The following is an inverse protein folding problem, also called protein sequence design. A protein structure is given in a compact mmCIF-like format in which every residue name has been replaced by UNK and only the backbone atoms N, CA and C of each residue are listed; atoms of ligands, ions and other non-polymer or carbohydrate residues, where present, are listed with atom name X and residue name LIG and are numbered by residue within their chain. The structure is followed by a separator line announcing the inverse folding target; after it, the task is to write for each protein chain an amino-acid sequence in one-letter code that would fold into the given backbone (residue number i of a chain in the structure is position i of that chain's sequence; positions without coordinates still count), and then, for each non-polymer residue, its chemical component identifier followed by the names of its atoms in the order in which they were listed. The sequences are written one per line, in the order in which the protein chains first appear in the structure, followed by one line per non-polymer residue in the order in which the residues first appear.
data_IF_587590231688
#
_entry.id   IF_587590231688
#
_cell.length_a   1.000
_cell.length_b   1.000
_cell.length_c   1.000
_cell.angle_alpha   90.00
_cell.angle_beta   90.00
_cell.angle_gamma   90.00
#
_symmetry.space_group_name_H-M   'P 1'
#
loop_
_entity.id
_entity.type
_entity.pdbx_description
1 polymer ?
#
# COMPACT_ATOMS: atom_id res chain seq x y z
N UNK A 1 -10.61 -36.43 -2.97
CA UNK A 1 -10.40 -35.57 -1.95
C UNK A 1 -11.66 -34.05 -1.96
N UNK A 2 -12.09 -34.20 -3.40
CA UNK A 2 -13.17 -32.93 -3.79
C UNK A 2 -13.93 -33.28 -3.01
N UNK A 3 -14.56 -34.42 -3.51
CA UNK A 3 -15.84 -34.94 -2.71
C UNK A 3 -16.50 -34.99 -1.55
N UNK A 4 -14.90 -35.04 -0.78
CA UNK A 4 -15.40 -34.96 1.40
C UNK A 4 -15.48 -33.81 1.34
N UNK A 5 -15.02 -32.55 1.03
CA UNK A 5 -14.83 -31.36 1.83
C UNK A 5 -16.56 -31.21 0.94
N UNK A 6 -17.37 -31.20 -0.22
CA UNK A 6 -18.48 -30.81 -0.90
C UNK A 6 -19.42 -31.80 0.45
N UNK A 7 -19.61 -32.95 0.85
CA UNK A 7 -20.39 -33.47 2.11
C UNK A 7 -19.88 -33.23 3.03
N UNK A 8 -19.00 -32.57 3.69
CA UNK A 8 -19.16 -32.11 4.72
C UNK A 8 -19.73 -30.78 4.67
N UNK A 9 -19.37 -29.73 3.93
CA UNK A 9 -19.81 -28.79 3.48
C UNK A 9 -21.80 -28.70 3.38
N UNK A 10 -22.08 -29.25 2.99
CA UNK A 10 -23.70 -29.30 2.96
C UNK A 10 -24.30 -29.68 4.67
N UNK A 11 -24.15 -30.61 5.87
CA UNK A 11 -24.65 -30.09 7.16
C UNK A 11 -23.84 -29.50 7.72
N UNK A 12 -22.79 -28.65 7.29
CA UNK A 12 -22.39 -27.13 8.14
C UNK A 12 -23.09 -26.11 7.91
N UNK A 13 -23.79 -26.25 6.42
CA UNK A 13 -24.77 -25.44 6.16
C UNK A 13 -26.08 -25.33 6.66
N UNK A 14 -26.45 -26.64 6.95
CA UNK A 14 -27.71 -26.68 7.35
C UNK A 14 -27.81 -26.05 8.91
N UNK A 15 -26.78 -26.15 9.47
CA UNK A 15 -26.39 -26.09 10.93
C UNK A 15 -26.21 -24.79 11.35
N UNK A 16 -25.73 -23.88 10.01
CA UNK A 16 -25.43 -22.36 10.08
C UNK A 16 -27.08 -21.65 9.38
N UNK A 17 -27.39 -22.41 8.76
CA UNK A 17 -29.29 -22.11 8.33
C UNK A 17 -29.73 -22.19 10.06
N UNK A 18 -30.14 -23.18 10.39
CA UNK A 18 -30.52 -23.26 11.84
C UNK A 18 -30.17 -22.70 13.08
N UNK A 19 -28.91 -22.05 12.82
CA UNK A 19 -28.13 -21.16 14.28
C UNK A 19 -28.64 -20.04 13.79
N UNK A 20 -28.65 -19.07 12.37
CA UNK A 20 -28.92 -18.00 12.08
C UNK A 20 -30.68 -18.04 12.21
N UNK A 21 -31.28 -18.93 11.96
CA UNK A 21 -32.54 -18.84 12.61
C UNK A 21 -32.94 -18.98 13.91
N UNK A 22 -32.23 -19.49 14.63
CA UNK A 22 -32.33 -19.32 16.12
C UNK A 22 -31.74 -18.27 16.96
N UNK A 23 -31.15 -17.21 16.15
CA UNK A 23 -30.00 -16.31 16.55
C UNK A 23 -31.29 -14.66 16.89
N UNK A 24 -32.35 -14.83 16.86
CA UNK A 24 -33.46 -13.75 17.02
C UNK A 24 -33.67 -14.05 18.34
N UNK A 25 -33.96 -15.70 18.53
CA UNK A 25 -34.75 -16.05 20.33
C UNK A 25 -33.90 -15.87 21.12
N UNK A 26 -32.42 -15.64 20.60
CA UNK A 26 -31.50 -16.04 21.82
C UNK A 26 -30.94 -14.28 21.83
N UNK A 27 -31.43 -13.25 21.29
CA UNK A 27 -30.99 -12.12 21.22
C UNK A 27 -32.11 -11.18 22.21
N UNK A 28 -33.47 -11.96 21.56
CA UNK A 28 -35.00 -11.31 22.56
C UNK A 28 -34.43 -12.04 24.15
N UNK A 29 -34.06 -13.06 24.36
CA UNK A 29 -33.88 -13.35 25.96
C UNK A 29 -32.95 -13.01 26.86
N UNK A 30 -32.36 -11.98 25.79
CA UNK A 30 -30.80 -11.54 26.66
C UNK A 30 -30.63 -10.26 26.66
N UNK A 31 -31.73 -9.23 26.22
CA UNK A 31 -31.68 -7.95 26.02
C UNK A 31 -33.04 -7.43 26.58
N UNK A 32 -32.97 -6.44 27.93
CA UNK A 32 -33.68 -6.26 28.34
C UNK A 32 -33.74 -4.54 28.20
N UNK A 33 -33.80 -4.42 26.55
CA UNK A 33 -33.93 -2.75 26.42
C UNK A 33 -35.20 -3.20 25.15
N UNK A 34 -35.99 -2.79 25.34
CA UNK A 34 -37.07 -2.76 23.82
C UNK A 34 -36.79 -1.62 22.94
N UNK A 35 -36.46 -1.87 22.06
CA UNK A 35 -35.71 -1.56 20.57
C UNK A 35 -37.06 -0.74 20.14
N UNK A 36 -36.96 0.56 20.67
CA UNK A 36 -37.23 1.47 20.14
C UNK A 36 -36.35 2.66 19.72
N UNK A 37 -36.92 2.94 18.11
CA UNK A 37 -36.11 3.75 16.99
C UNK A 37 -35.02 2.77 15.89
N UNK A 38 -35.77 2.56 14.56
CA UNK A 38 -35.47 1.82 13.40
C UNK A 38 -34.21 2.74 12.72
N UNK A 39 -33.44 3.27 13.82
CA UNK A 39 -32.43 4.41 12.62
C UNK A 39 -30.67 3.53 13.50
N UNK A 40 -31.31 2.86 14.44
CA UNK A 40 -29.49 1.91 14.93
C UNK A 40 -28.92 0.16 14.58
N UNK A 41 -30.70 -0.26 14.24
CA UNK A 41 -30.43 -1.19 13.78
C UNK A 41 -30.00 -1.52 12.20
N UNK A 42 -30.07 -0.77 11.70
CA UNK A 42 -29.75 -0.63 10.05
C UNK A 42 -28.15 -0.33 9.97
N UNK A 43 -27.28 0.08 10.67
CA UNK A 43 -26.09 0.17 11.62
C UNK A 43 -25.63 -1.37 11.91
N UNK A 44 -26.07 -1.53 12.40
CA UNK A 44 -25.87 -3.34 13.27
C UNK A 44 -26.03 -4.55 12.62
N UNK A 45 -26.88 -4.43 11.69
CA UNK A 45 -27.49 -5.41 10.99
C UNK A 45 -26.41 -6.08 9.97
N UNK A 46 -25.80 -4.66 9.25
CA UNK A 46 -24.42 -4.60 8.36
C UNK A 46 -22.76 -5.05 8.96
N UNK A 47 -23.11 -5.06 10.31
CA UNK A 47 -21.83 -5.07 10.94
C UNK A 47 -21.34 -6.36 10.65
N UNK A 48 -22.06 -7.78 11.06
CA UNK A 48 -21.31 -8.78 10.91
C UNK A 48 -20.36 -9.30 9.30
N UNK A 49 -21.23 -8.66 8.05
CA UNK A 49 -20.91 -8.60 7.00
C UNK A 49 -19.61 -7.79 6.84
N UNK A 50 -19.60 -6.85 7.42
CA UNK A 50 -18.42 -5.47 7.18
C UNK A 50 -17.18 -6.00 7.33
N UNK A 51 -17.58 -6.91 8.79
CA UNK A 51 -16.53 -7.31 9.55
C UNK A 51 -15.56 -8.41 9.08
N UNK A 52 -16.92 -9.74 8.45
CA UNK A 52 -16.24 -10.20 7.71
C UNK A 52 -15.46 -10.18 6.71
N UNK A 53 -15.94 -9.26 5.81
CA UNK A 53 -15.39 -8.75 4.47
C UNK A 53 -13.97 -7.92 4.77
N UNK A 54 -13.88 -7.47 5.83
CA UNK A 54 -12.46 -6.83 5.99
C UNK A 54 -11.44 -7.58 6.92
N UNK A 55 -11.85 -8.68 7.46
CA UNK A 55 -11.38 -9.77 7.77
C UNK A 55 -10.93 -10.89 6.20
N UNK A 56 -11.69 -10.90 5.84
CA UNK A 56 -11.08 -11.81 4.29
C UNK A 56 -10.40 -10.66 3.23
N UNK A 57 -10.68 -9.21 3.61
CA UNK A 57 -9.62 -8.37 2.49
C UNK A 57 -8.48 -8.34 3.60
N UNK A 58 -8.24 -8.04 4.97
CA UNK A 58 -6.73 -8.38 5.48
C UNK A 58 -6.19 -9.29 4.96
N UNK A 59 -6.65 -10.82 5.16
CA UNK A 59 -6.23 -12.37 4.80
C UNK A 59 -5.88 -12.02 3.38
N UNK A 60 -6.77 -11.62 2.41
CA UNK A 60 -6.24 -11.88 1.21
C UNK A 60 -4.85 -10.77 0.74
N UNK A 61 -4.72 -9.05 1.04
CA UNK A 61 -4.35 -8.52 1.35
C UNK A 61 -2.85 -9.42 2.11
N UNK A 62 -2.81 -9.69 2.94
CA UNK A 62 -1.77 -10.71 3.67
C UNK A 62 -1.20 -11.46 2.58
N UNK A 63 -2.06 -12.46 1.86
CA UNK A 63 -1.75 -13.50 1.21
C UNK A 63 -0.95 -12.91 -0.31
N UNK A 64 -1.59 -11.81 -0.95
CA UNK A 64 -1.21 -10.89 -1.88
C UNK A 64 0.72 -10.53 -1.64
N UNK A 65 0.20 -10.00 -0.65
CA UNK A 65 1.66 -8.65 0.00
C UNK A 65 2.70 -10.47 0.15
N UNK A 66 2.63 -11.56 0.97
CA UNK A 66 3.14 -12.68 1.02
C UNK A 66 3.85 -13.17 -0.48
N UNK A 67 3.00 -13.43 -1.28
CA UNK A 67 2.97 -14.19 -2.61
C UNK A 67 4.10 -13.00 -3.19
N UNK A 68 3.85 -11.67 -3.53
CA UNK A 68 4.82 -10.74 -3.70
C UNK A 68 6.17 -10.83 -3.49
N UNK A 69 6.41 -10.68 -1.78
CA UNK A 69 7.73 -10.93 -1.62
C UNK A 69 8.26 -12.36 -1.73
N UNK A 70 7.66 -13.37 -1.98
CA UNK A 70 8.27 -15.09 -2.13
C UNK A 70 8.66 -14.88 -3.82
N UNK A 71 7.80 -14.24 -4.58
CA UNK A 71 7.68 -14.34 -6.56
C UNK A 71 8.97 -13.25 -6.33
N UNK A 72 9.31 -12.04 -5.87
CA UNK A 72 10.27 -10.85 -5.80
C UNK A 72 11.83 -11.56 -5.25
N UNK A 73 11.94 -12.45 -4.16
CA UNK A 73 12.75 -13.02 -3.73
C UNK A 73 13.32 -13.88 -4.69
N UNK A 74 12.52 -14.98 -4.92
CA UNK A 74 12.87 -15.77 -6.00
C UNK A 74 13.45 -15.22 -7.28
N UNK A 75 12.80 -14.06 -7.99
CA UNK A 75 13.37 -13.66 -9.15
C UNK A 75 14.56 -12.77 -8.92
N UNK A 76 14.90 -12.46 -7.26
CA UNK A 76 16.50 -11.75 -7.26
C UNK A 76 17.28 -13.21 -7.06
N UNK A 77 16.80 -14.35 -6.02
CA UNK A 77 17.47 -15.68 -6.62
C UNK A 77 18.17 -15.89 -7.74
N UNK A 78 17.17 -16.08 -8.96
CA UNK A 78 17.25 -16.42 -10.20
C UNK A 78 18.15 -15.14 -10.89
N UNK A 79 18.41 -14.39 -10.45
CA UNK A 79 19.33 -13.70 -11.44
C UNK A 79 20.73 -13.62 -11.27
N UNK A 80 21.21 -14.95 -10.17
CA UNK A 80 22.10 -15.26 -9.84
C UNK A 80 22.60 -16.15 -11.47
N UNK A 81 21.69 -16.77 -11.98
CA UNK A 81 21.59 -17.47 -13.45
C UNK A 81 21.45 -16.86 -13.89
N UNK A 82 21.38 -15.65 -14.20
CA UNK A 82 20.88 -15.03 -15.27
C UNK A 82 21.59 -15.29 -16.60
N UNK A 83 23.29 -14.95 -16.33
CA UNK A 83 23.74 -15.44 -17.56
C UNK A 83 23.31 -16.97 -18.57
N UNK A 84 22.72 -18.00 -17.83
CA UNK A 84 22.61 -19.57 -17.78
C UNK A 84 21.61 -19.20 -19.14
N UNK A 85 20.30 -18.21 -18.77
CA UNK A 85 19.04 -18.26 -18.88
C UNK A 85 19.54 -17.21 -20.58
N UNK A 86 20.13 -16.36 -19.97
CA UNK A 86 20.24 -15.83 -21.36
C UNK A 86 21.24 -16.50 -22.40
N UNK A 87 21.73 -17.44 -21.90
CA UNK A 87 22.39 -18.22 -23.56
C UNK A 87 21.52 -18.94 -23.89
N UNK A 88 20.78 -19.82 -23.25
CA UNK A 88 19.79 -20.79 -23.46
C UNK A 88 18.61 -19.75 -24.44
N UNK A 89 18.42 -18.34 -24.10
CA UNK A 89 17.02 -18.04 -24.63
C UNK A 89 17.99 -17.13 -25.91
N UNK A 90 19.20 -16.68 -26.05
CA UNK A 90 19.59 -15.72 -27.17
C UNK A 90 21.26 -16.59 -27.73
N UNK A 91 21.71 -17.40 -27.47
CA UNK A 91 22.19 -18.07 -27.73
C UNK A 91 23.95 -17.45 -27.45
N UNK A 92 24.77 -17.34 -28.43
CA UNK A 92 26.03 -16.91 -28.25
C UNK A 92 25.76 -15.01 -28.17
N UNK A 93 24.74 -14.80 -28.12
CA UNK A 93 24.43 -13.31 -27.88
C UNK A 93 23.91 -12.96 -26.84
N UNK A 94 23.64 -14.22 -25.63
CA UNK A 94 23.18 -14.32 -24.39
C UNK A 94 24.24 -13.43 -23.46
N UNK A 95 25.54 -14.22 -23.34
CA UNK A 95 26.55 -13.22 -22.79
C UNK A 95 27.20 -11.75 -22.67
N UNK A 96 26.59 -11.19 -24.06
CA UNK A 96 26.66 -10.01 -24.25
C UNK A 96 25.55 -9.07 -23.67
N UNK A 97 24.57 -9.97 -23.71
CA UNK A 97 23.27 -9.19 -22.81
C UNK A 97 23.61 -9.34 -21.10
N UNK A 98 23.92 -10.65 -20.43
CA UNK A 98 24.41 -10.54 -19.73
C UNK A 98 25.64 -9.38 -18.97
N UNK A 99 26.42 -9.03 -19.57
CA UNK A 99 27.59 -8.06 -19.56
C UNK A 99 26.82 -6.42 -19.63
N UNK A 100 25.61 -5.97 -19.75
CA UNK A 100 24.97 -5.12 -19.77
C UNK A 100 24.01 -4.94 -19.09
N UNK A 101 23.56 -6.32 -18.50
CA UNK A 101 22.48 -5.97 -16.75
C UNK A 101 23.61 -6.11 -16.04
N UNK A 102 24.39 -6.65 -16.03
CA UNK A 102 25.61 -6.45 -14.94
C UNK A 102 26.26 -4.40 -14.68
N UNK A 103 26.50 -4.06 -15.45
CA UNK A 103 26.21 -2.75 -15.85
C UNK A 103 25.60 -2.03 -15.54
N UNK A 104 24.28 -2.28 -16.10
CA UNK A 104 23.06 -1.50 -15.76
C UNK A 104 22.80 -1.80 -14.13
N UNK A 105 23.11 -3.13 -12.82
CA UNK A 105 23.14 -3.25 -11.87
C UNK A 105 23.92 -2.18 -11.15
N UNK A 106 25.17 -2.13 -11.41
CA UNK A 106 26.15 -1.29 -11.21
C UNK A 106 25.48 0.59 -11.60
N UNK A 107 24.97 0.78 -12.48
CA UNK A 107 24.82 2.11 -12.65
C UNK A 107 23.56 2.25 -12.11
N UNK A 108 22.42 1.62 -11.73
CA UNK A 108 21.17 1.72 -11.26
C UNK A 108 21.72 2.04 -9.31
N UNK A 109 22.69 1.18 -8.93
CA UNK A 109 23.25 1.18 -7.69
C UNK A 109 24.07 2.45 -7.94
N UNK A 110 24.71 3.50 -8.13
CA UNK A 110 25.05 4.62 -8.43
C UNK A 110 23.68 5.65 -8.34
N UNK A 111 22.88 5.74 -9.06
CA UNK A 111 21.89 6.07 -9.49
C UNK A 111 20.92 6.22 -7.89
N UNK A 112 20.92 4.95 -7.65
CA UNK A 112 19.92 5.42 -6.31
C UNK A 112 20.68 6.09 -5.14
N UNK A 113 21.88 6.05 -5.04
CA UNK A 113 22.80 6.68 -4.24
C UNK A 113 22.85 8.11 -4.12
N UNK A 114 22.80 8.58 -5.20
CA UNK A 114 22.74 10.13 -5.82
C UNK A 114 21.30 10.56 -5.73
N UNK A 115 20.03 9.61 -6.11
CA UNK A 115 18.52 9.72 -5.39
C UNK A 115 18.50 10.09 -3.60
N UNK A 116 19.39 9.25 -3.33
CA UNK A 116 18.83 9.14 -1.53
C UNK A 116 19.57 10.51 -1.26
N UNK A 117 21.01 11.04 -1.79
CA UNK A 117 21.78 12.14 -1.27
C UNK A 117 20.47 13.24 -2.03
N UNK A 118 19.96 13.29 -3.01
CA UNK A 118 18.60 14.39 -3.76
C UNK A 118 18.02 14.12 -2.97
N UNK A 119 16.93 13.46 -2.39
CA UNK A 119 15.91 13.17 -1.29
C UNK A 119 16.62 13.98 -0.38
N UNK A 120 17.54 13.82 0.54
CA UNK A 120 17.96 14.72 1.31
C UNK A 120 18.30 16.24 1.54
N UNK A 121 18.91 16.59 0.33
CA UNK A 121 19.34 17.74 -0.07
C UNK A 121 17.98 18.76 0.07
N UNK A 122 17.11 17.73 -1.15
CA UNK A 122 15.61 18.74 -1.65
C UNK A 122 14.56 19.15 0.18
N UNK A 123 14.78 17.58 1.06
CA UNK A 123 13.76 18.08 1.92
C UNK A 123 14.55 19.17 3.32
N UNK A 124 15.81 19.25 2.87
CA UNK A 124 16.70 19.95 3.78
C UNK A 124 16.52 21.81 3.25
N UNK A 125 16.30 21.67 1.72
CA UNK A 125 16.17 22.98 1.15
C UNK A 125 15.11 23.14 1.45
N UNK A 126 14.00 22.45 1.14
CA UNK A 126 12.43 22.88 1.32
C UNK A 126 12.61 23.31 2.75
N UNK A 127 12.65 22.42 3.36
CA UNK A 127 12.43 22.75 5.24
C UNK A 127 13.33 24.78 4.92
N UNK A 128 14.16 24.44 4.96
CA UNK A 128 14.90 25.99 4.90
C UNK A 128 14.16 27.26 4.36
N UNK A 129 13.61 26.62 3.12
CA UNK A 129 12.70 27.40 2.06
C UNK A 129 11.33 27.42 2.74
N UNK A 130 10.73 26.97 3.21
CA UNK A 130 9.47 27.16 4.11
C UNK A 130 9.69 27.88 5.98
N UNK A 131 10.87 27.70 6.32
CA UNK A 131 11.20 28.48 7.42
C UNK A 131 11.03 29.92 6.83
N UNK A 132 11.81 30.35 5.72
CA UNK A 132 12.25 31.68 5.38
C UNK A 132 10.86 32.19 5.25
N UNK A 133 9.96 31.40 4.24
CA UNK A 133 8.36 32.10 3.84
C UNK A 133 7.62 31.95 5.57
N UNK A 134 8.32 31.04 6.26
CA UNK A 134 7.46 31.34 8.18
C UNK A 134 5.68 30.31 7.36
N UNK A 135 6.09 29.35 6.88
CA UNK A 135 4.65 28.61 6.49
C UNK A 135 4.81 27.68 7.72
N UNK A 136 3.73 27.58 8.25
CA UNK A 136 3.36 26.29 9.35
C UNK A 136 3.82 25.00 8.59
N UNK A 137 4.08 23.92 10.02
CA UNK A 137 4.39 22.54 9.03
C UNK A 137 5.46 22.48 8.06
N UNK A 138 6.10 23.45 8.14
CA UNK A 138 7.14 23.46 7.39
C UNK A 138 8.46 21.95 7.61
N UNK A 139 8.15 21.64 8.74
CA UNK A 139 9.40 20.47 8.74
C UNK A 139 8.34 19.02 7.91
N UNK A 140 6.90 19.23 8.45
CA UNK A 140 6.27 18.11 8.17
C UNK A 140 6.16 18.21 6.21
N UNK A 141 5.83 19.48 5.59
CA UNK A 141 6.07 20.00 4.14
C UNK A 141 7.71 19.29 3.40
N UNK A 142 8.41 19.48 4.18
CA UNK A 142 10.02 19.32 3.68
C UNK A 142 10.33 17.69 3.36
N UNK A 143 9.41 17.16 4.74
CA UNK A 143 9.88 15.97 5.04
C UNK A 143 9.20 15.12 3.75
N UNK A 144 7.80 15.52 3.52
CA UNK A 144 6.69 15.09 1.93
C UNK A 144 7.67 15.54 0.70
N UNK A 145 7.98 16.47 0.82
CA UNK A 145 9.20 17.14 -0.52
C UNK A 145 9.95 15.77 -0.50
N UNK A 146 11.08 16.09 0.26
CA UNK A 146 12.41 14.53 0.00
C UNK A 146 12.10 13.61 0.11
N UNK A 147 10.59 12.53 0.35
CA UNK A 147 9.95 11.39 0.22
C UNK A 147 9.45 11.42 -1.34
N UNK A 148 8.71 12.58 -1.77
CA UNK A 148 8.64 12.81 -2.80
C UNK A 148 9.63 12.49 -4.35
N UNK A 149 10.30 13.22 -3.46
CA UNK A 149 11.86 13.20 -4.90
C UNK A 149 12.07 11.67 -4.97
N UNK A 150 11.80 11.29 -4.06
CA UNK A 150 11.69 9.41 -4.78
C UNK A 150 11.74 9.07 -6.38
N UNK A 151 10.96 10.13 -6.37
CA UNK A 151 10.50 9.91 -8.20
C UNK A 151 11.06 11.30 -8.87
N UNK A 152 12.47 11.68 -9.60
CA UNK A 152 12.72 12.67 -10.00
C UNK A 152 11.55 13.24 -10.96
N UNK A 153 11.79 14.90 -10.71
CA UNK A 153 10.32 16.24 -11.55
C UNK A 153 9.49 15.90 -11.39
N UNK A 154 8.71 14.43 -10.64
CA UNK A 154 7.39 13.86 -10.52
C UNK A 154 7.06 14.67 -9.18
N UNK A 155 7.84 14.62 -8.21
CA UNK A 155 7.95 14.37 -6.85
C UNK A 155 7.94 16.21 -6.02
N UNK A 156 8.87 16.78 -6.82
CA UNK A 156 8.61 18.13 -6.46
C UNK A 156 7.28 18.90 -6.57
N UNK A 157 7.00 18.50 -8.10
CA UNK A 157 5.57 18.93 -8.97
C UNK A 157 4.53 18.43 -7.84
N UNK A 158 4.02 17.31 -7.37
CA UNK A 158 3.38 16.70 -6.48
C UNK A 158 3.58 17.15 -5.13
N UNK A 159 5.01 17.47 -4.24
CA UNK A 159 4.80 18.33 -3.03
C UNK A 159 4.48 19.63 -3.08
N UNK A 160 4.44 20.67 -4.58
CA UNK A 160 4.16 21.84 -4.14
C UNK A 160 2.50 22.12 -4.12
N UNK A 161 2.14 21.10 -4.24
CA UNK A 161 0.52 20.68 -4.15
C UNK A 161 0.36 21.33 -2.78
N UNK A 162 1.02 20.17 -1.85
CA UNK A 162 0.47 20.31 -0.34
C UNK A 162 1.03 21.78 0.32
N UNK A 163 1.77 22.02 -0.36
CA UNK A 163 2.83 23.30 0.40
C UNK A 163 2.31 25.03 0.02
N UNK A 164 1.60 24.68 -1.23
CA UNK A 164 0.86 25.93 -1.89
C UNK A 164 -0.48 26.12 -0.99
N UNK A 165 -1.07 24.59 -1.21
CA UNK A 165 -2.28 25.29 -0.60
C UNK A 165 -2.31 25.66 0.98
N UNK A 166 -1.46 25.02 1.82
CA UNK A 166 -0.70 25.57 2.93
C UNK A 166 -0.59 27.35 2.91
N UNK A 167 0.08 27.61 1.94
CA UNK A 167 0.59 28.91 2.00
C UNK A 167 -0.90 29.93 1.44
N UNK A 168 -1.74 28.96 0.88
CA UNK A 168 -3.00 30.13 -0.07
C UNK A 168 -3.54 30.24 1.52
N UNK A 169 -3.86 29.19 2.73
CA UNK A 169 -4.34 29.38 3.30
C UNK A 169 -4.08 30.23 4.53
N UNK A 170 -2.75 31.11 4.71
CA UNK A 170 -2.45 32.21 5.10
C UNK A 170 -2.36 33.49 4.39
N UNK A 171 -2.00 33.39 3.29
CA UNK A 171 -1.69 34.66 2.23
C UNK A 171 -1.91 34.18 1.09
N UNK A 172 -2.17 35.11 0.58
CA UNK A 172 -2.09 34.99 -1.07
C UNK A 172 0.17 35.20 -1.55
N UNK A 173 0.33 35.80 -0.64
CA UNK A 173 2.22 35.76 -0.68
C UNK A 173 2.66 34.88 -0.48
N UNK A 174 2.36 33.96 0.55
CA UNK A 174 2.40 33.20 1.44
C UNK A 174 2.71 31.74 -0.58
N UNK A 175 1.46 32.05 -0.16
CA UNK A 175 0.51 30.79 -1.72
C UNK A 175 1.68 30.67 -2.55
N UNK A 176 2.14 32.28 -3.29
CA UNK A 176 2.68 31.90 -4.38
C UNK A 176 4.07 31.88 -4.37
N UNK A 177 4.64 32.07 -2.56
CA UNK A 177 6.65 31.67 -2.58
C UNK A 177 6.50 30.24 -2.28
N UNK A 178 5.40 29.56 -1.78
CA UNK A 178 5.27 27.88 -1.47
C UNK A 178 5.47 27.12 -2.61
#
# INVERSE_FOLDING_TARGET
MIFAIVSLAAPLLDQTQLFLQKLPAIIDSVSPVKLADGSLNAQFVGVPGKVLTFALDTFSGFITAFTVIVISFYMIQDLHNLETHLKFWFGDKGHRYFVIAEKLEVQIGYWVRGELLLMLLVGLLSYVGYLIIGLPFAMSLAFIAGMLELIPNIGPTIATIPAVLVGFSISTGHGIAA
#
